data_IF_714747871484
#
_entry.id   IF_714747871484
#
_cell.length_a   1.000
_cell.length_b   1.000
_cell.length_c   1.000
_cell.angle_alpha   90.00
_cell.angle_beta   90.00
_cell.angle_gamma   90.00
#
_symmetry.space_group_name_H-M   'P 1'
#
loop_
_entity.id
_entity.type
_entity.pdbx_description
1 polymer ?
#
# COMPACT_ATOMS: atom_id res chain seq x y z
N UNK A 1 14.36 8.14 20.23
CA UNK A 1 14.38 7.76 19.75
C UNK A 1 13.71 7.60 19.41
N UNK A 2 13.81 7.96 18.84
CA UNK A 2 13.19 8.09 18.17
C UNK A 2 12.67 7.88 16.96
N UNK A 3 13.11 7.91 16.89
CA UNK A 3 12.57 8.40 16.57
C UNK A 3 11.87 7.94 15.69
N UNK A 4 12.07 7.94 16.07
CA UNK A 4 11.30 7.67 15.51
C UNK A 4 10.53 7.84 15.35
N UNK A 5 10.69 8.02 15.47
CA UNK A 5 9.55 7.78 14.73
C UNK A 5 9.55 7.52 13.47
N UNK A 6 10.06 8.44 13.84
CA UNK A 6 9.89 8.29 12.51
C UNK A 6 9.48 7.19 12.07
N UNK A 7 8.01 7.53 11.30
CA UNK A 7 7.53 5.77 10.80
C UNK A 7 9.01 4.94 9.63
N UNK A 8 9.76 4.06 10.97
CA UNK A 8 10.35 3.47 10.46
C UNK A 8 10.27 2.65 8.86
N UNK A 9 8.67 3.07 8.44
CA UNK A 9 8.16 2.10 6.93
C UNK A 9 7.98 3.22 6.46
N UNK A 10 8.45 3.83 5.88
CA UNK A 10 7.50 5.07 4.74
C UNK A 10 7.54 3.84 3.80
N UNK A 11 7.96 3.17 3.54
CA UNK A 11 7.51 2.10 2.88
C UNK A 11 7.12 0.47 3.08
N UNK A 12 6.64 0.28 2.08
CA UNK A 12 6.04 -1.19 2.59
C UNK A 12 6.22 -1.86 1.21
N UNK A 13 6.76 -3.17 1.58
CA UNK A 13 6.64 -4.09 0.03
C UNK A 13 5.59 -4.98 0.25
N UNK A 14 5.33 -5.56 -1.13
CA UNK A 14 3.87 -6.09 -1.43
C UNK A 14 4.28 -6.89 0.04
N UNK A 15 4.50 -8.73 -0.12
CA UNK A 15 4.40 -9.09 1.10
C UNK A 15 3.37 -9.00 2.52
N UNK A 16 4.71 -7.73 2.91
CA UNK A 16 3.95 -7.23 4.13
C UNK A 16 2.92 -6.09 4.01
N UNK A 17 2.43 -5.71 2.99
CA UNK A 17 1.18 -4.93 2.05
C UNK A 17 0.32 -5.95 2.64
N UNK A 18 0.00 -6.93 1.83
CA UNK A 18 -0.69 -8.01 1.95
C UNK A 18 -1.54 -8.25 3.08
N UNK A 19 -0.13 -8.43 4.54
CA UNK A 19 -0.46 -9.01 5.89
C UNK A 19 -1.36 -7.74 6.56
N UNK A 20 -0.67 -6.02 6.04
CA UNK A 20 -0.75 -5.42 6.80
C UNK A 20 -2.44 -5.17 6.29
N UNK A 21 -3.08 -5.20 5.11
CA UNK A 21 -4.15 -5.33 4.48
C UNK A 21 -5.24 -6.68 5.14
N UNK A 22 -4.70 -7.95 5.25
CA UNK A 22 -5.11 -9.37 5.18
C UNK A 22 -5.52 -9.33 4.01
N UNK A 23 -4.65 -9.16 3.43
CA UNK A 23 -5.07 -9.92 1.69
C UNK A 23 -3.80 -11.12 1.71
N UNK A 24 -4.80 -11.97 0.28
CA UNK A 24 -3.71 -12.53 -0.24
C UNK A 24 -3.35 -12.00 -1.66
N UNK A 25 -2.08 -12.70 -1.98
CA UNK A 25 -1.29 -11.75 -3.22
C UNK A 25 -2.16 -11.50 -4.62
N UNK A 26 -2.97 -12.72 -4.88
CA UNK A 26 -4.50 -12.51 -5.52
C UNK A 26 -5.21 -11.63 -5.48
N UNK A 27 -5.69 -11.20 -4.07
CA UNK A 27 -6.55 -10.46 -3.43
C UNK A 27 -5.89 -8.81 -3.93
N UNK A 28 -4.72 -8.55 -3.63
CA UNK A 28 -4.57 -7.84 -3.69
C UNK A 28 -4.23 -7.27 -5.13
N UNK A 29 -3.65 -8.44 -6.07
CA UNK A 29 -4.10 -7.54 -7.45
C UNK A 29 -5.10 -8.02 -8.00
N UNK A 30 -6.07 -8.26 -7.36
CA UNK A 30 -7.63 -8.03 -7.79
C UNK A 30 -8.07 -6.48 -7.53
N UNK A 31 -7.90 -6.45 -6.50
CA UNK A 31 -8.32 -4.96 -5.84
C UNK A 31 -7.24 -3.78 -6.26
N UNK A 32 -6.34 -4.09 -6.98
CA UNK A 32 -5.43 -2.99 -7.91
C UNK A 32 -6.15 -2.97 -9.25
N UNK A 33 -6.37 -3.86 -10.16
CA UNK A 33 -7.18 -3.65 -11.34
C UNK A 33 -8.92 -2.95 -11.06
N UNK A 34 -9.19 -3.45 -9.91
CA UNK A 34 -10.67 -3.06 -9.63
C UNK A 34 -10.41 -1.49 -9.16
N UNK A 35 -10.02 -1.26 -8.47
CA UNK A 35 -9.81 0.22 -7.70
C UNK A 35 -8.66 1.03 -8.73
N UNK A 36 -8.90 1.35 -9.49
CA UNK A 36 -7.87 2.99 -9.52
C UNK A 36 -6.91 3.73 -8.71
N UNK A 37 -7.48 4.27 -8.36
CA UNK A 37 -7.21 5.15 -7.22
C UNK A 37 -6.66 4.57 -6.22
N UNK A 38 -6.25 2.98 -5.63
CA UNK A 38 -5.18 2.55 -4.92
C UNK A 38 -3.81 2.98 -5.57
N UNK A 39 -2.89 2.97 -4.67
CA UNK A 39 -1.49 3.95 -5.23
C UNK A 39 -0.76 2.35 -5.71
N UNK A 40 -0.06 3.47 -6.72
CA UNK A 40 0.57 2.20 -7.15
C UNK A 40 2.23 2.11 -6.48
N UNK A 41 3.03 0.93 -6.88
CA UNK A 41 3.90 0.45 -6.12
C UNK A 41 5.30 1.88 -7.14
N UNK A 42 6.22 1.86 -6.69
CA UNK A 42 7.87 2.16 -6.73
C UNK A 42 8.58 1.38 -6.87
N UNK A 43 8.91 1.46 -8.29
CA UNK A 43 10.22 0.27 -8.23
C UNK A 43 11.60 1.00 -8.54
N UNK A 44 12.62 -0.18 -7.60
CA UNK A 44 13.88 0.51 -7.38
C UNK A 44 14.80 0.75 -8.88
N UNK A 45 14.65 0.04 -9.86
CA UNK A 45 15.06 0.07 -11.34
C UNK A 45 14.18 -0.69 -12.33
N UNK A 46 14.83 -0.77 -12.96
CA UNK A 46 13.17 -1.21 -14.58
C UNK A 46 13.63 -2.63 -14.43
N UNK A 47 14.89 -3.16 -13.54
CA UNK A 47 14.62 -4.53 -13.63
C UNK A 47 13.25 -5.41 -13.31
N UNK A 48 13.37 -6.86 -14.18
CA UNK A 48 11.73 -7.49 -13.82
C UNK A 48 11.81 -7.79 -12.05
N UNK A 49 13.26 -8.02 -11.60
CA UNK A 49 13.26 -8.83 -10.49
C UNK A 49 13.61 -7.50 -9.38
N UNK A 50 13.42 -6.16 -9.77
CA UNK A 50 13.55 -5.09 -8.46
C UNK A 50 12.06 -5.19 -7.87
N UNK A 51 12.62 -5.05 -6.30
CA UNK A 51 11.61 -5.26 -5.36
C UNK A 51 10.56 -3.84 -5.90
N UNK A 52 9.37 -4.16 -5.52
CA UNK A 52 8.29 -3.34 -5.89
C UNK A 52 8.10 -3.06 -3.99
N UNK A 53 7.86 -1.39 -3.94
CA UNK A 53 7.59 -0.99 -2.90
C UNK A 53 6.26 0.12 -3.16
N UNK A 54 5.55 0.43 -2.09
CA UNK A 54 4.21 0.70 -2.02
C UNK A 54 4.74 2.06 -0.95
N UNK A 55 4.10 3.56 -1.03
CA UNK A 55 4.16 4.38 -0.06
C UNK A 55 3.21 4.24 0.71
N UNK A 56 3.63 3.84 2.37
CA UNK A 56 2.68 3.34 3.32
C UNK A 56 1.77 4.97 3.33
N UNK A 57 2.41 6.49 3.48
CA UNK A 57 1.05 6.98 3.82
C UNK A 57 0.26 7.14 2.20
N UNK A 58 0.55 6.88 1.38
CA UNK A 58 -0.38 6.66 0.23
C UNK A 58 -1.32 5.55 0.57
N UNK A 59 -0.81 4.49 1.09
CA UNK A 59 -1.75 3.35 1.50
C UNK A 59 -2.83 3.84 2.27
N UNK A 60 -2.25 4.82 3.48
CA UNK A 60 -3.08 5.50 4.82
C UNK A 60 -4.22 6.01 4.14
N UNK A 61 -3.64 6.93 3.19
CA UNK A 61 -4.63 8.00 2.81
C UNK A 61 -5.90 7.37 2.02
N UNK A 62 -5.80 6.38 0.41
CA UNK A 62 -5.90 5.73 0.31
C UNK A 62 -7.38 5.10 1.06
N UNK A 63 -6.65 4.47 2.05
CA UNK A 63 -7.79 3.90 3.05
C UNK A 63 -8.74 5.05 4.11
N UNK A 64 -8.08 6.19 3.71
CA UNK A 64 -9.06 6.80 4.87
C UNK A 64 -10.15 7.40 3.49
N UNK A 65 -10.22 7.30 2.44
CA UNK A 65 -10.91 7.74 1.79
C UNK A 65 -12.20 6.65 1.12
N UNK A 66 -11.78 5.56 1.82
CA UNK A 66 -13.17 4.13 1.33
C UNK A 66 -13.38 4.52 2.77
N UNK A 67 -13.25 5.05 4.57
CA UNK A 67 -13.77 5.22 5.72
C UNK A 67 -14.77 5.86 5.36
N UNK A 68 -14.51 7.24 4.56
CA UNK A 68 -15.05 8.63 4.35
C UNK A 68 -16.51 8.16 3.38
N UNK A 69 -16.08 7.71 2.41
CA UNK A 69 -17.03 6.99 1.37
C UNK A 69 -17.66 6.17 2.00
N UNK A 70 -17.54 5.26 3.06
CA UNK A 70 -18.65 4.47 3.88
C UNK A 70 -19.39 5.43 4.52
N UNK A 71 -18.68 6.22 5.43
CA UNK A 71 -19.14 7.19 6.50
C UNK A 71 -20.53 8.40 5.92
N UNK A 72 -20.36 8.86 4.72
CA UNK A 72 -20.62 9.48 3.79
C UNK A 72 -22.23 8.97 3.54
N UNK A 73 -22.49 7.70 3.40
CA UNK A 73 -23.70 7.14 3.07
C UNK A 73 -24.45 7.20 4.13
#
# INVERSE_FOLDING_TARGET
>A
MQPATISPKALIRQPALCLWLDLSRSGLDKLRKKDPTFPKPIKANESRQAAAYYVLAEVEAWLQTKIEARDAV
#
